data_IF_125860835296
#
_entry.id   IF_125860835296
#
_cell.length_a   1.000
_cell.length_b   1.000
_cell.length_c   1.000
_cell.angle_alpha   90.00
_cell.angle_beta   90.00
_cell.angle_gamma   90.00
#
_symmetry.space_group_name_H-M   'P 1'
#
loop_
_entity.id
_entity.type
_entity.pdbx_description
1 polymer ?
#
# COMPACT_ATOMS: atom_id res chain seq x y z
N UNK A 1 -36.60 -7.93 61.47
CA UNK A 1 -36.14 -8.49 60.01
C UNK A 1 -35.86 -7.58 58.65
N UNK A 2 -35.30 -6.37 59.17
CA UNK A 2 -35.02 -5.34 57.92
C UNK A 2 -33.78 -5.70 57.66
N UNK A 3 -32.83 -5.79 58.45
CA UNK A 3 -30.92 -5.78 58.06
C UNK A 3 -30.60 -6.55 57.38
N UNK A 4 -31.27 -7.81 57.04
CA UNK A 4 -31.12 -8.47 55.90
C UNK A 4 -30.95 -8.27 54.41
N UNK A 5 -32.56 -7.68 54.49
CA UNK A 5 -32.65 -6.71 53.08
C UNK A 5 -31.77 -5.51 52.46
N UNK A 6 -31.90 -4.84 53.13
CA UNK A 6 -30.31 -4.07 53.41
C UNK A 6 -29.39 -4.51 52.76
N UNK A 7 -28.52 -5.54 53.27
CA UNK A 7 -27.33 -6.07 52.51
C UNK A 7 -27.31 -6.66 51.49
N UNK A 8 -28.65 -7.39 51.45
CA UNK A 8 -29.44 -8.03 49.57
C UNK A 8 -29.35 -6.87 49.05
N UNK A 9 -29.84 -5.53 49.35
CA UNK A 9 -29.69 -4.88 48.67
C UNK A 9 -28.31 -3.89 47.46
N UNK A 10 -27.16 -4.19 48.93
CA UNK A 10 -25.83 -3.35 48.88
C UNK A 10 -25.17 -4.85 48.25
N UNK A 11 -25.52 -5.47 48.14
CA UNK A 11 -24.72 -7.18 47.18
C UNK A 11 -25.17 -7.11 45.96
N UNK A 12 -26.40 -6.58 45.74
CA UNK A 12 -27.13 -6.62 44.16
C UNK A 12 -26.53 -5.45 43.30
N UNK A 13 -26.04 -4.13 44.66
CA UNK A 13 -26.18 -3.41 43.81
C UNK A 13 -24.29 -3.34 43.39
N UNK A 14 -23.37 -3.63 44.16
CA UNK A 14 -22.11 -4.12 44.07
C UNK A 14 -21.41 -5.07 42.93
N UNK A 15 -22.52 -6.13 42.97
CA UNK A 15 -22.82 -7.19 42.02
C UNK A 15 -22.91 -6.58 40.08
N UNK A 16 -23.97 -5.77 40.55
CA UNK A 16 -24.22 -4.85 39.36
C UNK A 16 -23.22 -4.04 38.86
N UNK A 17 -22.47 -3.19 39.93
CA UNK A 17 -21.49 -2.11 39.36
C UNK A 17 -20.15 -3.19 39.05
N UNK A 18 -19.90 -4.37 39.53
CA UNK A 18 -18.95 -5.29 39.23
C UNK A 18 -19.16 -5.65 37.61
N UNK A 19 -20.09 -6.36 37.29
CA UNK A 19 -20.97 -6.37 36.14
C UNK A 19 -20.74 -5.24 35.27
N UNK A 20 -20.84 -4.14 35.42
CA UNK A 20 -20.76 -2.28 34.39
C UNK A 20 -19.15 -2.50 34.34
N UNK A 21 -18.37 -2.75 35.37
CA UNK A 21 -17.21 -2.55 35.44
C UNK A 21 -15.97 -3.73 34.36
N UNK A 22 -16.53 -4.82 34.22
CA UNK A 22 -16.32 -5.88 33.74
C UNK A 22 -17.16 -5.66 31.73
N UNK A 23 -18.13 -5.20 31.38
CA UNK A 23 -18.28 -5.01 30.40
C UNK A 23 -17.75 -3.72 29.98
N UNK A 24 -17.25 -2.77 30.60
CA UNK A 24 -16.66 -1.61 30.27
C UNK A 24 -15.22 -2.03 30.12
N UNK A 25 -14.37 -3.05 30.61
CA UNK A 25 -13.27 -3.54 30.46
C UNK A 25 -13.34 -4.46 28.80
N UNK A 26 -14.32 -4.82 28.71
CA UNK A 26 -14.16 -5.48 27.57
C UNK A 26 -14.64 -4.92 26.27
N UNK A 27 -15.76 -4.08 26.74
CA UNK A 27 -16.79 -3.07 25.53
C UNK A 27 -15.95 -2.22 24.99
N UNK A 28 -14.98 -1.14 26.04
CA UNK A 28 -14.34 -0.06 25.95
C UNK A 28 -13.29 -0.25 24.88
N UNK A 29 -13.05 1.13 24.14
CA UNK A 29 -12.51 1.07 22.60
C UNK A 29 -11.21 1.05 22.62
N UNK A 30 -10.31 0.56 23.51
CA UNK A 30 -9.04 0.10 24.04
C UNK A 30 -8.77 -0.84 24.88
N UNK A 31 -10.06 -1.45 25.11
CA UNK A 31 -10.43 -2.93 25.46
C UNK A 31 -9.31 -4.08 25.39
N UNK A 32 -8.89 -4.85 26.04
CA UNK A 32 -7.83 -5.81 25.80
C UNK A 32 -8.53 -6.78 24.37
N UNK A 33 -9.09 -6.85 24.04
CA UNK A 33 -9.58 -7.98 22.47
C UNK A 33 -8.99 -6.94 21.52
N UNK A 34 -8.82 -5.83 21.13
CA UNK A 34 -8.61 -4.68 20.43
C UNK A 34 -7.14 -4.33 20.95
N UNK A 35 -6.59 -4.52 21.71
CA UNK A 35 -5.38 -4.46 22.42
C UNK A 35 -4.60 -6.16 21.03
N UNK A 36 -5.20 -7.15 21.43
CA UNK A 36 -4.51 -8.07 20.88
C UNK A 36 -4.62 -8.25 19.07
N UNK A 37 -6.23 -7.58 18.81
CA UNK A 37 -5.58 -7.69 17.79
C UNK A 37 -4.92 -6.62 17.05
N UNK A 38 -4.82 -5.50 17.11
CA UNK A 38 -3.72 -5.02 17.04
C UNK A 38 -2.15 -4.87 17.01
N UNK A 39 -1.90 -5.89 18.00
CA UNK A 39 -1.11 -6.45 17.78
C UNK A 39 -0.36 -7.68 16.81
N UNK A 40 -1.50 -8.52 16.83
CA UNK A 40 -1.09 -9.58 15.87
C UNK A 40 -1.13 -8.83 14.17
N UNK A 41 -2.33 -7.58 13.91
CA UNK A 41 -2.33 -6.74 12.70
C UNK A 41 -1.14 -6.15 13.06
N UNK A 42 -0.47 -5.47 13.60
CA UNK A 42 1.13 -4.94 13.53
C UNK A 42 2.02 -5.76 12.79
N UNK A 43 2.18 -7.14 13.41
CA UNK A 43 3.10 -7.99 13.22
C UNK A 43 2.70 -8.80 11.45
N UNK A 44 1.69 -8.91 12.03
CA UNK A 44 1.41 -9.43 10.11
C UNK A 44 1.47 -8.30 8.95
N UNK A 45 0.99 -7.13 9.52
CA UNK A 45 1.46 -6.05 8.03
C UNK A 45 3.27 -5.96 8.47
N UNK A 46 4.01 -6.08 9.09
CA UNK A 46 5.69 -5.67 9.28
C UNK A 46 6.32 -7.06 8.66
N UNK A 47 5.20 -8.31 9.22
CA UNK A 47 6.11 -9.41 7.85
C UNK A 47 5.67 -9.36 6.48
N UNK A 48 4.68 -8.66 6.44
CA UNK A 48 3.82 -8.83 4.65
C UNK A 48 5.18 -7.48 3.89
N UNK A 49 5.30 -6.56 4.55
CA UNK A 49 6.21 -5.84 4.26
C UNK A 49 7.57 -5.73 4.38
N UNK A 50 8.14 -6.79 5.07
CA UNK A 50 9.47 -6.89 4.70
C UNK A 50 9.72 -8.12 3.61
N UNK A 51 8.46 -9.10 3.40
CA UNK A 51 8.47 -9.65 2.24
C UNK A 51 8.33 -8.48 0.89
N UNK A 52 7.79 -7.95 0.91
CA UNK A 52 7.10 -6.73 -0.48
C UNK A 52 8.89 -6.20 -0.29
N UNK A 53 9.45 -6.03 0.66
CA UNK A 53 10.80 -5.27 0.60
C UNK A 53 11.76 -6.06 -0.02
N UNK A 54 11.92 -7.29 0.20
CA UNK A 54 12.53 -8.44 -0.70
C UNK A 54 12.35 -8.83 -2.28
N UNK A 55 11.09 -8.54 -2.07
CA UNK A 55 10.82 -8.69 -3.50
C UNK A 55 10.92 -7.36 -4.09
N UNK A 56 10.94 -6.33 -4.32
CA UNK A 56 11.41 -5.42 -4.60
C UNK A 56 12.60 -5.44 -4.69
N UNK A 57 13.46 -5.57 -3.61
CA UNK A 57 14.89 -5.18 -3.81
C UNK A 57 15.41 -6.38 -4.56
N UNK A 58 14.84 -7.29 -5.27
CA UNK A 58 15.13 -8.43 -6.10
C UNK A 58 14.83 -8.04 -7.34
N UNK A 59 13.91 -7.30 -7.85
CA UNK A 59 13.30 -6.79 -9.05
C UNK A 59 14.37 -5.57 -9.09
N UNK A 60 14.68 -4.81 -8.22
CA UNK A 60 15.20 -3.77 -8.79
C UNK A 60 16.77 -4.13 -9.21
N UNK A 61 17.08 -5.11 -8.55
CA UNK A 61 18.46 -5.92 -8.99
C UNK A 61 18.21 -5.91 -10.59
N UNK A 62 16.87 -7.00 -10.89
CA UNK A 62 16.81 -7.42 -11.79
C UNK A 62 16.39 -6.53 -12.73
N UNK A 63 16.19 -5.26 -12.79
CA UNK A 63 15.85 -4.28 -13.26
C UNK A 63 17.25 -3.74 -14.05
N UNK A 64 18.36 -3.45 -12.85
CA UNK A 64 19.45 -2.96 -13.06
C UNK A 64 20.38 -3.75 -14.00
N UNK A 65 20.34 -5.00 -14.16
CA UNK A 65 20.79 -6.26 -14.80
C UNK A 65 20.29 -6.42 -16.12
N UNK A 66 19.21 -5.98 -16.42
CA UNK A 66 18.50 -5.83 -17.74
C UNK A 66 18.72 -4.36 -17.95
N UNK A 67 18.73 -3.57 -17.41
CA UNK A 67 19.30 -1.93 -17.90
C UNK A 67 20.84 -1.57 -18.17
N UNK A 68 21.56 -2.57 -17.71
CA UNK A 68 22.78 -2.17 -17.50
C UNK A 68 23.54 -2.33 -19.26
N UNK A 69 22.66 -2.94 -19.92
CA UNK A 69 23.17 -2.86 -21.53
C UNK A 69 23.21 -1.42 -21.85
N UNK A 70 24.51 -0.95 -22.04
CA UNK A 70 24.45 0.26 -23.18
C UNK A 70 23.21 0.48 -23.64
N UNK A 71 23.43 -0.72 -24.71
CA UNK A 71 22.38 -0.71 -25.99
C UNK A 71 21.06 -0.52 -25.38
N UNK A 72 20.33 -1.35 -25.16
CA UNK A 72 18.86 -1.35 -24.13
C UNK A 72 18.62 0.06 -23.27
N UNK A 73 19.56 1.09 -22.99
CA UNK A 73 19.48 2.17 -22.67
C UNK A 73 19.33 3.24 -24.16
N UNK A 74 20.26 3.47 -24.49
CA UNK A 74 20.44 3.70 -26.17
C UNK A 74 18.42 3.85 -26.61
N UNK A 75 18.34 2.33 -26.74
CA UNK A 75 17.62 2.13 -27.37
C UNK A 75 15.69 2.52 -27.02
N UNK A 76 16.20 2.37 -25.62
CA UNK A 76 15.00 3.17 -24.96
C UNK A 76 15.04 4.62 -25.39
N UNK A 77 16.17 5.56 -24.88
CA UNK A 77 16.22 6.84 -25.48
C UNK A 77 15.99 7.06 -26.47
N UNK A 78 16.26 6.47 -27.71
CA UNK A 78 15.63 6.76 -28.99
C UNK A 78 14.31 6.58 -29.25
N UNK A 79 13.26 5.76 -28.85
CA UNK A 79 12.05 4.96 -29.27
C UNK A 79 11.30 5.81 -28.21
N UNK A 80 11.72 5.96 -26.98
CA UNK A 80 10.33 6.16 -26.22
C UNK A 80 10.70 7.53 -25.90
N UNK A 81 11.83 8.36 -25.67
CA UNK A 81 12.27 9.94 -25.31
C UNK A 81 12.31 10.78 -27.10
N UNK A 82 12.55 9.73 -28.40
CA UNK A 82 13.34 10.62 -29.59
C UNK A 82 14.26 11.30 -29.04
N UNK A 83 15.80 11.28 -28.48
CA UNK A 83 16.89 11.18 -28.00
C UNK A 83 17.51 10.94 -29.23
N UNK A 84 18.46 12.12 -29.75
CA UNK A 84 19.20 11.82 -31.23
C UNK A 84 21.14 12.44 -30.25
N UNK A 85 22.03 11.12 -31.26
CA UNK A 85 23.16 11.25 -30.86
C UNK A 85 23.42 12.73 -31.23
N UNK A 86 24.49 12.85 -31.22
CA UNK A 86 25.56 14.18 -32.00
C UNK A 86 25.57 13.60 -33.40
N UNK A 87 25.32 14.08 -34.46
CA UNK A 87 25.37 13.58 -35.63
C UNK A 87 24.52 13.04 -36.80
N UNK A 88 23.16 12.67 -36.05
CA UNK A 88 22.24 12.61 -36.22
C UNK A 88 21.55 13.37 -37.31
N UNK A 89 21.51 12.77 -38.28
CA UNK A 89 19.84 13.27 -39.79
C UNK A 89 18.97 13.08 -39.24
N UNK A 90 17.88 13.57 -39.08
CA UNK A 90 16.59 13.47 -39.02
C UNK A 90 15.68 13.94 -40.03
N UNK A 91 15.20 12.54 -40.50
CA UNK A 91 13.65 12.94 -41.54
C UNK A 91 12.74 12.83 -41.09
N UNK A 92 12.24 14.20 -41.49
CA UNK A 92 10.61 13.72 -41.48
C UNK A 92 9.77 13.27 -42.58
N UNK A 93 8.96 12.14 -41.89
CA UNK A 93 8.44 11.75 -43.47
C UNK A 93 6.63 13.05 -43.17
N UNK A 94 6.74 13.78 -44.33
CA UNK A 94 5.49 14.60 -44.50
C UNK A 94 4.73 13.86 -45.63
N UNK A 95 3.45 13.61 -45.57
CA UNK A 95 2.69 13.20 -46.21
C UNK A 95 2.42 14.19 -47.44
N UNK A 96 2.79 14.16 -48.44
CA UNK A 96 2.74 14.78 -49.44
C UNK A 96 1.26 14.25 -50.39
N UNK A 97 -0.03 14.64 -49.37
CA UNK A 97 -1.51 14.94 -49.89
C UNK A 97 -1.23 15.76 -50.73
N UNK A 98 -1.37 15.22 -52.47
CA UNK A 98 -1.47 15.97 -53.90
C UNK A 98 -0.39 16.83 -53.76
N UNK A 99 0.55 16.31 -55.15
CA UNK A 99 0.99 17.20 -56.14
C UNK A 99 1.16 16.39 -57.10
N UNK A 100 0.02 16.64 -57.76
CA UNK A 100 -0.23 16.09 -59.35
C UNK A 100 -1.34 17.26 -59.61
N UNK A 101 -0.56 17.86 -60.32
CA UNK A 101 -1.13 19.24 -61.16
C UNK A 101 -1.94 18.82 -62.32
N UNK A 102 -3.18 19.34 -61.88
CA UNK A 102 -4.76 18.93 -63.08
C UNK A 102 -3.82 19.22 -65.06
N UNK A 103 -3.63 18.29 -65.06
CA UNK A 103 -3.71 17.72 -66.70
C UNK A 103 -4.77 18.63 -67.54
N UNK A 104 -4.54 19.85 -68.10
CA UNK A 104 -5.42 20.49 -68.80
C UNK A 104 -5.87 19.91 -70.68
#
# INVERSE_FOLDING_TARGET
MTESTRQQKILLLSLGFFMLLLLMAVFHENGILNAYYSEQKQIKMKQENEVLQAKNNKLRLEVKALKSDPYEIEKIAREKLSLIKPGDQVYRIVQTKNLLPPQK
#
